data_IF_951660966466
#
_entry.id   IF_951660966466
#
_cell.length_a   1.000
_cell.length_b   1.000
_cell.length_c   1.000
_cell.angle_alpha   90.00
_cell.angle_beta   90.00
_cell.angle_gamma   90.00
#
_symmetry.space_group_name_H-M   'P 1'
#
loop_
_entity.id
_entity.type
_entity.pdbx_description
1 polymer ?
#
# COMPACT_ATOMS: atom_id res chain seq x y z
N UNK A 1 56.79 5.62 -32.95
CA UNK A 1 55.98 5.29 -31.63
C UNK A 1 54.51 6.18 -31.65
N UNK A 2 54.18 5.13 -32.19
CA UNK A 2 52.26 6.19 -32.33
C UNK A 2 51.62 5.15 -32.51
N UNK A 3 51.41 3.49 -32.24
CA UNK A 3 50.75 2.42 -32.45
C UNK A 3 50.37 1.92 -31.05
N UNK A 4 50.88 2.00 -29.62
CA UNK A 4 50.84 0.88 -28.81
C UNK A 4 49.65 1.77 -27.51
N UNK A 5 48.99 2.97 -28.29
CA UNK A 5 47.88 3.77 -27.30
C UNK A 5 46.48 3.18 -27.85
N UNK A 6 46.07 2.87 -28.94
CA UNK A 6 44.61 2.69 -28.96
C UNK A 6 44.34 1.40 -28.71
N UNK A 7 45.26 -0.01 -28.65
CA UNK A 7 44.65 -1.22 -27.85
C UNK A 7 44.28 -1.58 -26.43
N UNK A 8 44.62 -0.26 -25.45
CA UNK A 8 44.23 -0.28 -24.12
C UNK A 8 43.08 0.32 -23.42
N UNK A 9 42.35 1.09 -24.77
CA UNK A 9 41.43 2.07 -24.38
C UNK A 9 39.82 0.96 -24.52
N UNK A 10 40.29 0.05 -25.51
CA UNK A 10 39.14 -0.54 -25.66
C UNK A 10 39.15 -1.92 -24.89
N UNK A 11 39.59 -2.62 -23.91
CA UNK A 11 39.72 -3.54 -22.87
C UNK A 11 38.92 -2.95 -21.65
N UNK A 12 39.19 -2.30 -20.97
CA UNK A 12 38.55 -1.41 -20.22
C UNK A 12 36.75 -0.68 -19.94
N UNK A 13 36.37 -0.72 -21.65
CA UNK A 13 34.53 -0.33 -21.38
C UNK A 13 33.91 -1.59 -21.66
N UNK A 14 35.26 -3.04 -22.45
CA UNK A 14 33.77 -4.23 -21.88
C UNK A 14 33.72 -4.76 -20.53
N UNK A 15 35.18 -4.93 -19.87
CA UNK A 15 34.95 -5.50 -18.51
C UNK A 15 33.65 -4.68 -17.18
N UNK A 16 33.94 -3.20 -18.10
CA UNK A 16 32.56 -2.22 -16.63
C UNK A 16 31.14 -2.53 -17.22
N UNK A 17 31.17 -3.38 -18.39
CA UNK A 17 29.97 -3.58 -19.36
C UNK A 17 29.26 -5.00 -18.83
N UNK A 18 30.37 -5.65 -18.76
CA UNK A 18 30.36 -7.08 -17.98
C UNK A 18 30.09 -7.10 -16.46
N UNK A 19 30.62 -6.06 -15.86
CA UNK A 19 30.54 -6.38 -14.05
C UNK A 19 29.26 -5.55 -14.15
N UNK A 20 28.63 -4.63 -14.74
CA UNK A 20 27.02 -4.26 -15.00
C UNK A 20 26.25 -4.85 -14.59
N UNK A 21 26.37 -6.38 -15.87
CA UNK A 21 25.54 -6.82 -15.95
C UNK A 21 25.31 -8.31 -14.58
N UNK A 22 26.48 -8.78 -14.01
CA UNK A 22 25.95 -9.47 -12.40
C UNK A 22 25.88 -9.01 -11.58
N UNK A 23 25.15 -7.58 -11.08
CA UNK A 23 24.44 -7.17 -10.33
C UNK A 23 23.39 -7.24 -9.74
N UNK A 24 22.46 -8.44 -9.98
CA UNK A 24 21.46 -8.78 -9.59
C UNK A 24 20.75 -9.59 -9.86
N UNK A 25 21.65 -10.94 -10.22
CA UNK A 25 20.73 -12.16 -10.39
C UNK A 25 20.69 -13.28 -9.12
N UNK A 26 19.66 -13.08 -8.53
CA UNK A 26 19.23 -14.98 -8.04
C UNK A 26 18.77 -14.51 -6.56
N UNK A 27 18.89 -13.10 -5.85
CA UNK A 27 18.86 -13.21 -4.60
C UNK A 27 17.08 -13.36 -4.01
N UNK A 28 16.39 -13.83 -3.49
CA UNK A 28 14.92 -14.14 -3.17
C UNK A 28 15.45 -13.53 -2.03
N UNK A 29 14.07 -12.43 -1.99
CA UNK A 29 14.36 -11.45 -0.20
C UNK A 29 12.67 -11.83 -0.26
N UNK A 30 12.02 -11.72 1.14
CA UNK A 30 10.78 -11.75 1.72
C UNK A 30 11.00 -10.74 2.66
N UNK A 31 9.74 -10.23 2.49
CA UNK A 31 9.66 -8.90 3.33
C UNK A 31 8.16 -9.39 4.12
N UNK A 32 8.05 -8.97 5.34
CA UNK A 32 6.81 -8.59 5.94
C UNK A 32 6.03 -7.68 6.21
N UNK A 33 5.03 -6.57 6.18
CA UNK A 33 4.64 -5.25 6.64
C UNK A 33 2.79 -5.25 6.80
N UNK A 34 2.41 -4.95 8.10
CA UNK A 34 1.25 -4.89 8.05
C UNK A 34 0.63 -3.90 8.05
N UNK A 35 -0.76 -3.94 7.90
CA UNK A 35 -1.78 -2.98 7.32
C UNK A 35 -1.56 -1.94 8.53
N UNK A 36 -2.09 -0.71 7.87
CA UNK A 36 -2.07 0.54 8.90
C UNK A 36 -3.60 1.24 8.67
N UNK A 37 -4.18 1.01 9.52
CA UNK A 37 -5.52 2.33 9.85
C UNK A 37 -5.49 3.58 10.22
N UNK A 38 -6.04 4.79 9.03
CA UNK A 38 -5.46 6.18 9.37
C UNK A 38 -6.83 6.70 10.34
N UNK A 39 -6.32 7.31 11.45
CA UNK A 39 -6.93 8.03 12.34
C UNK A 39 -7.14 9.61 11.60
N UNK A 40 -5.76 10.15 11.47
CA UNK A 40 -5.84 11.23 10.54
C UNK A 40 -5.96 11.21 9.20
N UNK A 41 -6.93 11.21 8.21
CA UNK A 41 -7.29 10.49 6.73
C UNK A 41 -6.34 11.17 5.36
N UNK A 42 -6.24 10.67 4.75
CA UNK A 42 -5.61 10.50 4.10
C UNK A 42 -6.62 10.28 2.39
N UNK A 43 -7.10 11.56 2.04
CA UNK A 43 -7.92 11.40 0.73
C UNK A 43 -7.98 12.95 -0.04
N UNK A 44 -6.63 12.27 -1.09
CA UNK A 44 -6.57 13.21 -2.38
C UNK A 44 -4.88 13.41 -2.17
N UNK A 45 -4.96 13.56 -3.70
CA UNK A 45 -3.00 13.72 -4.06
C UNK A 45 -3.07 15.07 -4.69
N UNK A 46 -1.87 16.38 -4.33
CA UNK A 46 -1.57 17.27 -4.64
C UNK A 46 -0.43 17.19 -5.77
N UNK A 47 0.11 15.54 -6.18
CA UNK A 47 0.61 15.14 -6.99
C UNK A 47 0.54 14.13 -7.42
N UNK A 48 -0.08 13.31 -8.53
CA UNK A 48 -0.49 12.04 -9.04
C UNK A 48 0.74 11.12 -9.49
N UNK A 49 1.65 11.75 -10.22
CA UNK A 49 3.11 11.04 -10.25
C UNK A 49 3.91 10.96 -9.24
N UNK A 50 3.91 11.13 -8.16
CA UNK A 50 4.94 11.26 -6.91
C UNK A 50 4.28 10.92 -5.76
N UNK A 51 2.63 10.93 -5.87
CA UNK A 51 1.79 10.39 -5.25
C UNK A 51 1.54 11.58 -3.31
N UNK A 52 1.64 12.39 -3.81
CA UNK A 52 2.09 13.25 -2.56
C UNK A 52 0.82 14.02 -2.24
N UNK A 53 0.47 13.67 -0.94
CA UNK A 53 -0.64 14.10 -0.76
C UNK A 53 -1.20 15.31 -0.60
N UNK A 54 -2.66 16.04 -0.33
CA UNK A 54 -3.25 17.37 0.02
C UNK A 54 -2.87 17.61 1.24
N UNK A 55 -2.99 16.65 2.32
CA UNK A 55 -2.70 16.63 4.09
C UNK A 55 -1.94 15.46 4.47
N UNK A 56 -0.86 16.17 5.37
CA UNK A 56 -0.36 14.91 6.10
C UNK A 56 -1.35 14.04 7.07
N UNK A 57 -1.23 13.04 7.00
CA UNK A 57 -2.19 11.44 7.89
C UNK A 57 -1.27 11.52 8.88
N UNK A 58 -2.12 10.63 10.29
CA UNK A 58 -1.74 10.08 10.44
C UNK A 58 -2.31 8.75 10.81
N UNK A 59 -1.45 7.11 11.34
CA UNK A 59 -2.26 5.60 11.32
C UNK A 59 -1.80 5.03 12.46
N UNK A 60 -2.30 4.34 12.73
CA UNK A 60 -1.74 2.73 13.46
C UNK A 60 -1.69 1.49 12.39
N UNK A 61 -0.38 1.27 13.22
CA UNK A 61 -0.38 -0.01 12.35
C UNK A 61 -0.80 -1.41 12.86
N UNK A 62 -1.09 -2.22 12.47
CA UNK A 62 -1.97 -3.43 13.09
C UNK A 62 -1.04 -4.43 13.23
N UNK A 63 -1.47 -5.33 14.18
CA UNK A 63 -0.90 -6.62 14.37
C UNK A 63 -1.84 -7.36 13.60
N UNK A 64 -1.38 -8.64 13.14
CA UNK A 64 -2.29 -9.75 12.74
C UNK A 64 -2.56 -9.48 11.22
N UNK A 65 -3.03 -8.10 11.27
CA UNK A 65 -3.23 -8.04 9.48
C UNK A 65 -1.93 -7.36 8.53
N UNK A 66 -1.73 -8.81 7.81
CA UNK A 66 -0.24 -8.04 7.20
C UNK A 66 -0.11 -8.71 5.91
N UNK A 67 0.55 -8.57 4.85
CA UNK A 67 1.29 -8.87 3.54
C UNK A 67 2.78 -9.42 3.50
N UNK A 68 3.02 -10.71 3.56
CA UNK A 68 4.19 -11.08 3.05
C UNK A 68 4.58 -11.37 1.34
N UNK A 69 5.37 -10.63 1.14
CA UNK A 69 5.76 -10.22 -0.19
C UNK A 69 7.66 -10.93 -1.17
N UNK A 70 7.48 -11.93 -1.24
CA UNK A 70 8.71 -12.47 -1.97
C UNK A 70 9.15 -12.12 -3.26
N UNK A 71 10.25 -10.83 -3.43
CA UNK A 71 11.09 -10.62 -4.39
C UNK A 71 12.46 -11.49 -5.15
N UNK A 72 12.29 -11.73 -6.36
CA UNK A 72 13.22 -12.11 -7.22
C UNK A 72 13.63 -11.64 -8.52
N UNK A 73 14.87 -10.79 -8.38
CA UNK A 73 15.35 -9.87 -10.00
C UNK A 73 15.84 -11.37 -10.92
N UNK A 74 15.59 -11.48 -12.16
CA UNK A 74 16.60 -12.58 -12.56
C UNK A 74 16.00 -13.40 -13.77
N UNK A 75 16.50 -13.78 -14.67
CA UNK A 75 15.97 -15.15 -15.95
C UNK A 75 14.86 -16.08 -15.17
N UNK A 76 13.85 -15.80 -15.80
CA UNK A 76 12.99 -16.99 -15.37
C UNK A 76 13.30 -18.46 -14.97
N UNK A 77 13.60 -19.61 -14.34
CA UNK A 77 13.88 -20.93 -14.29
C UNK A 77 12.85 -21.27 -15.13
N UNK A 78 13.02 -21.69 -16.14
CA UNK A 78 12.00 -22.34 -17.37
C UNK A 78 11.27 -23.55 -16.86
N UNK A 79 12.21 -24.36 -16.01
CA UNK A 79 11.67 -25.61 -15.75
C UNK A 79 10.57 -25.50 -14.42
N UNK A 80 10.11 -24.44 -13.82
CA UNK A 80 8.71 -24.27 -12.83
C UNK A 80 7.88 -23.35 -13.10
N UNK A 81 7.92 -23.01 -14.73
CA UNK A 81 6.36 -21.99 -15.58
C UNK A 81 5.35 -23.27 -15.63
N UNK A 82 4.14 -23.47 -15.05
CA UNK A 82 3.15 -24.10 -15.64
C UNK A 82 2.87 -23.84 -17.52
N UNK A 83 3.27 -24.39 -18.36
CA UNK A 83 3.14 -24.51 -19.82
C UNK A 83 1.35 -24.05 -19.90
N UNK A 84 1.32 -22.74 -19.97
CA UNK A 84 0.13 -22.08 -20.60
C UNK A 84 0.39 -22.11 -22.27
N UNK A 85 0.09 -23.50 -22.72
CA UNK A 85 0.20 -23.25 -24.32
C UNK A 85 -1.02 -22.27 -24.67
N UNK A 86 -0.51 -21.29 -25.66
CA UNK A 86 -1.38 -20.36 -26.05
C UNK A 86 -2.19 -21.14 -27.54
N UNK A 87 -3.46 -20.72 -27.18
CA UNK A 87 -4.38 -21.70 -28.11
C UNK A 87 -4.71 -21.08 -29.37
N UNK A 88 -3.99 -20.18 -30.09
CA UNK A 88 -3.36 -19.96 -31.11
C UNK A 88 -2.28 -19.94 -32.00
N UNK A 89 -2.34 -21.39 -32.70
CA UNK A 89 -0.99 -22.15 -33.41
C UNK A 89 -1.30 -23.37 -33.67
N UNK A 90 -2.88 -22.96 -34.32
CA UNK A 90 -2.82 -24.55 -35.12
C UNK A 90 -4.15 -23.91 -36.58
N UNK A 91 -3.18 -23.24 -37.52
CA UNK A 91 -3.86 -23.39 -38.80
C UNK A 91 -3.16 -22.86 -39.97
N UNK A 92 -2.60 -24.54 -39.98
CA UNK A 92 -2.00 -24.69 -41.74
C UNK A 92 -2.76 -24.82 -42.66
N UNK A 93 -3.12 -23.83 -43.60
CA UNK A 93 -3.47 -23.70 -45.03
C UNK A 93 -2.70 -22.66 -45.72
N UNK A 94 -1.39 -22.76 -46.84
CA UNK A 94 -1.27 -22.55 -48.34
C UNK A 94 -1.31 -21.26 -48.52
N UNK A 95 -0.48 -20.74 -49.61
CA UNK A 95 -0.44 -20.17 -50.76
C UNK A 95 0.43 -19.11 -50.58
N UNK A 96 1.71 -18.91 -51.02
CA UNK A 96 2.34 -18.07 -52.05
C UNK A 96 2.53 -16.58 -52.25
N UNK A 97 3.71 -16.27 -51.85
CA UNK A 97 4.36 -15.34 -53.18
C UNK A 97 4.50 -13.27 -52.71
N UNK A 98 5.58 -13.22 -52.00
CA UNK A 98 6.16 -12.41 -52.87
C UNK A 98 6.42 -10.62 -51.59
N UNK A 99 7.92 -10.32 -52.21
CA UNK A 99 8.88 -9.23 -51.68
C UNK A 99 8.89 -8.90 -50.29
N UNK A 100 10.35 -8.99 -50.33
CA UNK A 100 11.43 -8.36 -49.30
C UNK A 100 11.21 -6.96 -49.06
N UNK A 101 10.87 -6.79 -47.42
CA UNK A 101 11.62 -5.10 -47.37
C UNK A 101 12.14 -5.77 -45.58
N UNK A 102 13.65 -5.68 -45.83
CA UNK A 102 14.16 -5.72 -44.45
C UNK A 102 14.36 -4.13 -43.62
N UNK A 103 13.14 -4.27 -43.22
CA UNK A 103 13.55 -3.13 -41.81
C UNK A 103 13.93 -4.07 -40.58
N UNK A 104 14.74 -4.12 -40.30
CA UNK A 104 14.91 -4.94 -39.04
C UNK A 104 14.35 -4.34 -37.79
N UNK A 105 13.60 -4.41 -37.21
CA UNK A 105 12.81 -4.51 -35.77
C UNK A 105 13.47 -5.35 -35.03
N UNK A 106 14.53 -4.32 -33.83
CA UNK A 106 14.66 -4.94 -33.24
C UNK A 106 13.74 -5.74 -32.18
N UNK A 107 13.55 -7.00 -31.60
CA UNK A 107 13.00 -7.34 -31.31
C UNK A 107 13.73 -7.13 -29.91
N UNK A 108 13.25 -6.36 -28.86
CA UNK A 108 13.26 -5.68 -28.01
C UNK A 108 12.31 -7.04 -26.97
N UNK A 109 12.74 -7.68 -26.25
CA UNK A 109 12.06 -8.81 -25.67
C UNK A 109 11.51 -7.81 -24.81
N UNK A 110 11.02 -7.75 -24.22
CA UNK A 110 9.62 -7.02 -23.28
C UNK A 110 9.82 -8.24 -21.88
N UNK A 111 10.72 -7.45 -20.92
CA UNK A 111 10.77 -8.26 -19.96
C UNK A 111 9.62 -8.22 -19.14
N UNK A 112 9.08 -9.31 -19.16
CA UNK A 112 8.27 -9.73 -18.38
C UNK A 112 8.20 -10.38 -16.97
N UNK A 113 7.62 -9.47 -15.89
CA UNK A 113 7.30 -9.50 -15.01
C UNK A 113 6.51 -11.15 -14.47
N UNK A 114 6.37 -11.50 -13.29
CA UNK A 114 6.01 -12.26 -12.73
C UNK A 114 5.32 -11.98 -11.49
N UNK A 115 3.78 -12.17 -11.31
CA UNK A 115 2.90 -11.80 -10.28
C UNK A 115 1.82 -12.81 -9.55
N UNK A 116 2.31 -13.71 -8.78
CA UNK A 116 1.40 -14.46 -7.83
C UNK A 116 0.66 -13.66 -6.63
N UNK A 117 -0.54 -13.91 -6.42
CA UNK A 117 -0.84 -13.37 -5.07
C UNK A 117 -2.07 -14.82 -4.67
N UNK A 118 -2.04 -14.70 -3.67
CA UNK A 118 -2.49 -16.31 -3.00
C UNK A 118 -2.75 -17.63 -3.71
N UNK A 119 -1.33 -17.35 -4.06
CA UNK A 119 -1.32 -18.98 -4.95
C UNK A 119 -1.98 -18.73 -6.27
N UNK A 120 -2.33 -17.36 -7.19
CA UNK A 120 -3.06 -17.26 -8.53
C UNK A 120 -1.77 -16.30 -8.81
N UNK A 121 -1.78 -16.69 -10.09
CA UNK A 121 -0.89 -15.71 -11.03
C UNK A 121 -1.80 -15.26 -11.53
N UNK A 122 -1.34 -13.48 -11.47
CA UNK A 122 -1.95 -12.11 -11.65
C UNK A 122 -1.52 -11.56 -13.11
N UNK A 123 -2.70 -11.01 -14.00
CA UNK A 123 -2.57 -10.42 -15.10
C UNK A 123 -2.84 -9.43 -15.16
N UNK A 124 -2.52 -8.34 -16.40
CA UNK A 124 -3.45 -7.23 -16.82
C UNK A 124 -2.81 -6.27 -15.50
N UNK A 125 -4.50 -5.12 -14.52
CA UNK A 125 -4.29 -4.10 -14.20
C UNK A 125 -2.85 -4.21 -12.81
N UNK A 126 -3.13 -5.80 -12.80
CA UNK A 126 -2.47 -5.64 -11.21
C UNK A 126 -1.09 -5.95 -11.69
N UNK A 127 -0.80 -6.53 -12.29
CA UNK A 127 0.78 -6.63 -12.83
C UNK A 127 1.16 -5.47 -13.52
N UNK A 128 0.51 -4.85 -13.98
CA UNK A 128 0.97 -3.62 -14.82
C UNK A 128 1.22 -2.65 -13.44
N UNK A 129 0.71 -2.68 -12.47
CA UNK A 129 0.78 -1.71 -11.50
C UNK A 129 1.85 -2.02 -10.62
N UNK A 130 2.15 -3.39 -10.50
CA UNK A 130 3.88 -4.33 -9.88
C UNK A 130 4.81 -3.17 -10.81
N UNK A 131 4.50 -4.12 -11.97
CA UNK A 131 5.76 -3.74 -13.02
C UNK A 131 6.57 -2.30 -12.92
N UNK A 132 4.96 -1.51 -12.79
CA UNK A 132 5.18 0.09 -12.88
C UNK A 132 6.05 0.63 -11.74
N UNK A 133 5.78 -0.47 -10.51
CA UNK A 133 6.85 -0.19 -9.64
C UNK A 133 7.94 -0.72 -9.81
N UNK A 134 8.09 -2.07 -9.58
CA UNK A 134 9.14 -2.31 -9.72
C UNK A 134 10.37 -1.58 -10.99
N UNK A 135 9.85 -0.72 -11.90
CA UNK A 135 10.67 -0.20 -12.66
C UNK A 135 11.26 1.21 -11.88
N UNK A 136 10.53 1.77 -11.16
CA UNK A 136 11.16 2.48 -10.17
C UNK A 136 12.59 1.83 -9.60
N UNK A 137 12.03 0.66 -8.86
CA UNK A 137 13.16 -0.08 -8.10
C UNK A 137 14.62 -0.30 -9.29
N UNK A 138 14.09 -0.42 -10.57
CA UNK A 138 15.24 -1.08 -11.26
C UNK A 138 15.94 0.05 -12.00
N UNK A 139 15.39 1.58 -12.42
CA UNK A 139 16.33 2.81 -12.45
C UNK A 139 16.93 2.68 -10.82
N UNK A 140 16.57 2.81 -9.61
CA UNK A 140 17.51 3.22 -8.65
C UNK A 140 18.50 2.36 -8.61
N UNK A 141 18.65 0.95 -8.75
CA UNK A 141 19.59 0.15 -8.91
C UNK A 141 20.04 -0.29 -9.64
N UNK A 142 20.12 0.40 -11.35
CA UNK A 142 20.74 0.25 -12.26
C UNK A 142 20.78 -1.02 -12.69
N UNK A 143 19.18 -1.96 -12.43
CA UNK A 143 19.19 -3.01 -13.35
C UNK A 143 17.99 -3.29 -14.34
N UNK A 144 18.36 -4.49 -15.03
CA UNK A 144 17.24 -4.69 -16.29
C UNK A 144 16.07 -5.90 -16.14
N UNK A 145 16.77 -6.61 -15.16
CA UNK A 145 15.82 -8.06 -14.93
C UNK A 145 14.72 -8.22 -15.04
N UNK A 146 13.82 -9.37 -15.34
CA UNK A 146 12.46 -9.65 -14.73
C UNK A 146 12.46 -9.53 -13.58
N UNK A 147 11.57 -9.58 -12.78
CA UNK A 147 11.45 -9.59 -11.78
C UNK A 147 9.74 -10.88 -11.15
N UNK A 148 10.41 -12.09 -10.51
CA UNK A 148 9.30 -12.67 -10.26
C UNK A 148 8.84 -12.14 -8.39
N UNK A 149 7.85 -11.89 -8.40
CA UNK A 149 7.02 -11.77 -7.35
C UNK A 149 5.83 -12.46 -6.76
N UNK A 150 5.87 -13.34 -5.94
CA UNK A 150 4.97 -14.02 -4.87
C UNK A 150 4.45 -13.13 -3.52
N UNK A 151 3.14 -12.84 -3.87
CA UNK A 151 2.49 -12.08 -2.41
C UNK A 151 1.46 -12.82 -1.78
N UNK A 152 1.42 -12.85 -0.55
CA UNK A 152 0.42 -13.81 0.52
C UNK A 152 -0.30 -12.32 1.51
N UNK A 153 -1.51 -12.78 1.75
CA UNK A 153 -2.21 -11.70 2.63
C UNK A 153 -2.79 -12.51 3.31
N UNK A 154 -3.08 -12.18 4.90
CA UNK A 154 -3.73 -12.62 6.26
C UNK A 154 -4.91 -11.40 5.84
N UNK A 155 -5.57 -10.50 5.47
CA UNK A 155 -6.30 -9.57 5.33
C UNK A 155 -6.90 -10.30 3.53
N UNK A 156 -8.52 -10.52 4.11
CA UNK A 156 -9.49 -10.99 3.41
C UNK A 156 -9.63 -9.57 2.39
N UNK A 157 -9.23 -10.64 0.90
CA UNK A 157 -8.72 -9.45 0.12
C UNK A 157 -10.04 -8.41 -0.16
N UNK A 158 -10.13 -7.58 -0.64
CA UNK A 158 -11.77 -6.44 -0.94
C UNK A 158 -12.12 -5.93 0.08
N UNK A 159 -11.79 -6.61 1.31
CA UNK A 159 -12.72 -5.75 2.39
C UNK A 159 -12.36 -4.49 3.04
N UNK A 160 -11.58 -3.70 2.39
CA UNK A 160 -11.36 -2.14 2.45
C UNK A 160 -10.77 -2.13 3.77
N UNK A 161 -9.72 -3.36 4.07
CA UNK A 161 -8.86 -3.01 4.97
C UNK A 161 -6.94 -2.99 5.26
N UNK A 162 -7.31 -1.59 3.95
CA UNK A 162 -5.75 -1.02 3.73
C UNK A 162 -5.06 -1.98 3.10
N UNK A 163 -5.64 -3.42 2.63
CA UNK A 163 -4.29 -4.34 2.26
C UNK A 163 -3.59 -3.73 1.12
N UNK A 164 -4.03 -2.25 0.43
CA UNK A 164 -2.92 -1.95 -1.00
C UNK A 164 -1.42 -1.05 0.30
N UNK A 165 -1.94 -1.06 1.27
CA UNK A 165 -0.45 -0.38 2.05
C UNK A 165 0.56 -1.43 2.83
N UNK A 166 0.10 -2.51 2.96
CA UNK A 166 0.98 -3.56 3.31
C UNK A 166 1.42 -4.30 2.58
N UNK A 167 0.62 -4.10 1.39
CA UNK A 167 0.99 -5.00 -0.12
C UNK A 167 2.46 -3.96 -0.63
N UNK A 168 1.83 -3.06 -1.16
CA UNK A 168 3.10 -2.26 -1.12
C UNK A 168 3.84 -1.82 -0.43
N UNK A 169 3.83 -1.80 0.79
CA UNK A 169 5.36 -1.50 1.87
C UNK A 169 6.31 -2.86 2.36
N UNK A 170 5.57 -4.53 2.27
CA UNK A 170 6.67 -5.37 2.13
C UNK A 170 7.37 -5.42 0.35
N UNK A 171 6.44 -5.01 -0.78
CA UNK A 171 6.96 -5.12 -1.99
C UNK A 171 7.85 -3.96 -1.93
N UNK A 172 8.20 -3.26 -1.51
CA UNK A 172 8.78 -1.84 -1.61
C UNK A 172 10.25 -2.59 -0.62
N UNK A 173 10.47 -3.31 0.54
CA UNK A 173 11.09 -3.87 1.13
C UNK A 173 11.83 -5.01 0.37
N UNK A 174 11.01 -6.01 0.29
CA UNK A 174 11.55 -6.60 -0.69
C UNK A 174 12.29 -6.95 -1.95
N UNK A 175 11.74 -5.68 -2.88
CA UNK A 175 12.05 -5.56 -4.54
C UNK A 175 13.81 -4.74 -4.01
N UNK A 176 13.48 -3.44 -3.33
CA UNK A 176 14.79 -2.78 -2.76
C UNK A 176 16.07 -3.63 -2.85
N UNK A 177 15.42 -4.59 -1.27
CA UNK A 177 16.71 -5.53 -1.19
C UNK A 177 17.12 -6.83 -1.86
N UNK A 178 16.29 -7.13 -2.69
CA UNK A 178 16.67 -8.33 -3.98
C UNK A 178 17.40 -7.72 -4.85
N UNK A 179 17.20 -5.87 -5.17
CA UNK A 179 17.89 -5.19 -6.00
C UNK A 179 19.09 -4.78 -5.91
N UNK A 180 19.42 -5.12 -4.65
CA UNK A 180 20.64 -4.76 -3.86
C UNK A 180 20.61 -3.55 -3.16
N UNK A 181 19.84 -2.42 -3.28
CA UNK A 181 19.84 -1.50 -2.63
C UNK A 181 19.69 -1.36 -0.74
N UNK A 182 20.38 -0.89 0.00
CA UNK A 182 19.88 -0.08 1.07
C UNK A 182 19.47 1.01 1.75
N UNK A 183 18.43 0.69 1.58
CA UNK A 183 17.49 1.68 1.86
C UNK A 183 17.32 2.60 3.40
N UNK A 184 17.25 3.45 3.82
CA UNK A 184 16.93 4.17 4.99
C UNK A 184 15.45 3.66 5.22
N UNK A 185 14.72 3.45 6.48
CA UNK A 185 13.58 3.61 6.72
C UNK A 185 12.70 4.24 5.87
N UNK A 186 13.22 6.09 5.97
CA UNK A 186 12.18 7.06 5.26
C UNK A 186 12.98 7.25 3.89
N UNK A 187 13.68 6.52 3.19
CA UNK A 187 13.92 6.60 2.19
C UNK A 187 12.83 4.96 1.85
N UNK A 188 12.59 3.80 1.96
CA UNK A 188 12.03 3.10 2.04
C UNK A 188 10.89 3.58 2.03
N UNK A 189 10.11 4.42 3.17
CA UNK A 189 8.66 5.45 3.04
C UNK A 189 8.65 5.64 1.80
N UNK A 190 9.59 6.54 1.60
CA UNK A 190 9.25 7.21 0.47
C UNK A 190 9.18 6.13 -1.25
N UNK A 191 9.70 5.47 -1.25
CA UNK A 191 9.93 4.22 -2.10
C UNK A 191 7.91 3.49 -1.90
N UNK A 192 8.18 3.26 -0.80
CA UNK A 192 6.44 2.44 -0.61
C UNK A 192 5.66 3.41 -0.88
N UNK A 193 5.66 4.57 -0.40
CA UNK A 193 4.52 6.11 -1.29
C UNK A 193 4.18 5.86 -3.12
N UNK A 194 5.17 5.81 -3.76
CA UNK A 194 5.10 5.61 -4.99
C UNK A 194 4.41 4.28 -5.87
N UNK A 195 4.06 3.17 -4.72
CA UNK A 195 3.61 1.74 -5.38
C UNK A 195 1.91 2.37 -4.46
N UNK A 196 1.79 3.21 -3.67
CA UNK A 196 0.73 3.27 -2.41
C UNK A 196 0.89 4.35 -1.80
N UNK A 197 0.08 5.48 -1.79
CA UNK A 197 0.70 6.33 -0.51
C UNK A 197 0.17 6.11 0.52
N UNK A 198 -0.68 5.53 1.00
CA UNK A 198 -0.99 4.46 2.78
C UNK A 198 0.39 3.89 2.77
N UNK A 199 1.28 2.99 1.63
CA UNK A 199 2.44 1.96 2.28
C UNK A 199 3.26 2.63 2.74
N UNK A 200 3.92 3.87 2.72
CA UNK A 200 4.69 4.86 3.46
C UNK A 200 4.77 4.67 5.14
N UNK A 201 3.32 4.68 5.37
CA UNK A 201 2.98 4.23 6.98
C UNK A 201 3.02 2.93 7.36
N UNK A 202 3.09 1.78 6.55
CA UNK A 202 3.15 0.73 6.77
C UNK A 202 4.44 0.97 6.95
N UNK A 203 5.90 1.08 6.15
CA UNK A 203 7.04 0.80 7.11
C UNK A 203 7.21 0.86 8.47
N UNK A 204 7.09 1.83 9.13
CA UNK A 204 7.18 1.94 10.85
C UNK A 204 5.76 0.54 11.56
N UNK A 205 6.00 0.95 13.16
CA UNK A 205 4.87 0.78 13.66
C UNK A 205 4.28 1.62 14.45
N UNK A 206 3.84 0.81 15.51
CA UNK A 206 3.08 1.96 16.18
C UNK A 206 1.92 2.65 15.34
N UNK A 207 2.13 4.56 16.03
CA UNK A 207 1.40 5.26 15.32
C UNK A 207 2.65 6.02 14.49
N UNK A 208 2.26 6.28 13.52
CA UNK A 208 2.76 6.95 11.83
C UNK A 208 2.30 7.93 11.70
N UNK A 209 3.25 8.88 11.31
CA UNK A 209 2.77 10.21 10.60
C UNK A 209 3.34 10.26 9.22
N UNK A 210 2.62 10.10 8.50
CA UNK A 210 2.58 10.90 6.93
C UNK A 210 3.20 12.24 6.63
N UNK A 211 3.94 12.71 6.72
CA UNK A 211 4.52 14.44 6.23
C UNK A 211 3.73 13.88 5.15
N UNK A 212 2.87 14.86 4.60
CA UNK A 212 2.26 15.84 2.83
C UNK A 212 3.54 16.07 2.19
N UNK A 213 4.42 17.09 2.70
CA UNK A 213 5.57 17.80 1.74
C UNK A 213 5.44 18.68 0.44
N UNK A 214 6.00 18.86 -0.29
CA UNK A 214 5.93 19.31 -1.70
C UNK A 214 6.66 18.83 -2.65
N UNK A 215 7.62 17.50 -2.21
CA UNK A 215 8.32 17.04 -3.31
C UNK A 215 8.58 15.77 -2.55
N UNK A 216 9.68 14.48 -3.65
CA UNK A 216 9.98 13.38 -3.22
C UNK A 216 10.79 13.39 -2.08
N UNK A 217 11.43 14.52 -1.64
CA UNK A 217 12.20 14.21 -0.46
C UNK A 217 11.64 14.50 0.86
N UNK A 218 10.34 15.26 0.94
CA UNK A 218 9.71 16.08 2.00
C UNK A 218 8.60 15.31 2.22
N UNK A 219 8.00 14.52 1.44
CA UNK A 219 6.59 13.74 1.67
C UNK A 219 7.30 12.25 2.20
N UNK A 220 7.10 11.87 3.03
CA UNK A 220 7.86 10.64 3.77
C UNK A 220 7.07 10.26 5.19
N UNK A 221 7.16 9.16 5.76
CA UNK A 221 6.31 8.63 6.63
C UNK A 221 7.56 8.44 7.88
N UNK A 222 7.09 8.91 9.33
CA UNK A 222 8.07 8.55 10.39
C UNK A 222 6.89 8.15 11.19
N UNK A 223 7.94 7.41 12.64
CA UNK A 223 7.01 6.87 13.83
C UNK A 223 6.51 8.23 14.75
N UNK A 224 5.43 8.07 15.35
CA UNK A 224 5.21 8.95 16.65
C UNK A 224 5.27 8.21 17.70
N UNK A 225 5.94 8.84 18.53
CA UNK A 225 6.15 8.33 19.92
C UNK A 225 4.75 8.38 20.83
N UNK A 226 4.60 6.88 21.21
CA UNK A 226 3.25 6.96 22.07
C UNK A 226 3.67 5.72 23.37
N UNK A 227 4.54 6.11 23.41
CA UNK A 227 5.23 4.48 24.67
C UNK A 227 3.80 5.09 25.76
N UNK A 228 3.39 6.22 26.09
CA UNK A 228 2.43 5.88 26.95
C UNK A 228 0.64 5.78 26.88
N UNK A 229 0.63 5.19 25.17
CA UNK A 229 -0.65 4.88 24.71
C UNK A 229 -0.67 3.52 24.71
N UNK A 230 -1.90 2.89 25.24
CA UNK A 230 -2.90 1.15 24.76
C UNK A 230 -3.27 1.69 24.35
N UNK A 231 -3.17 1.87 22.92
CA UNK A 231 -4.67 1.90 22.03
C UNK A 231 -4.49 -0.10 21.49
N UNK A 232 -5.86 -0.02 20.86
CA UNK A 232 -6.63 -1.25 20.04
C UNK A 232 -7.72 -0.55 18.92
N UNK A 233 -7.68 -1.16 17.95
CA UNK A 233 -8.48 -1.37 16.90
C UNK A 233 -9.75 -2.53 16.60
N UNK A 234 -11.39 -1.99 17.13
CA UNK A 234 -11.53 -3.26 16.58
C UNK A 234 -12.17 -3.20 15.18
N UNK A 235 -11.96 -4.14 14.39
CA UNK A 235 -12.40 -4.41 13.11
C UNK A 235 -14.02 -4.70 13.26
N UNK A 236 -14.96 -3.90 12.92
CA UNK A 236 -16.31 -4.67 12.57
C UNK A 236 -16.51 -4.63 10.86
N UNK A 237 -16.38 -5.84 10.58
CA UNK A 237 -16.14 -6.69 9.11
C UNK A 237 -17.67 -6.55 8.73
N UNK A 238 -18.53 -5.54 7.88
CA UNK A 238 -20.04 -5.48 7.18
C UNK A 238 -20.09 -6.07 6.16
N UNK A 239 -18.50 -6.28 5.20
CA UNK A 239 -18.83 -6.90 3.79
C UNK A 239 -17.57 -6.76 3.37
N UNK A 240 -17.40 -7.91 2.73
CA UNK A 240 -16.22 -8.47 2.00
C UNK A 240 -15.97 -8.07 0.57
N UNK A 241 -17.02 -7.91 -0.15
CA UNK A 241 -17.25 -7.21 -1.33
C UNK A 241 -16.80 -6.20 -1.87
N UNK A 242 -16.56 -6.24 -3.21
CA UNK A 242 -15.66 -5.59 -3.67
C UNK A 242 -16.35 -3.77 -3.70
N UNK A 243 -15.91 -3.13 -3.92
CA UNK A 243 -16.05 -1.56 -3.63
C UNK A 243 -16.87 -1.43 -5.12
N UNK A 244 -18.15 -0.65 -5.26
CA UNK A 244 -18.71 0.14 -6.63
C UNK A 244 -17.51 0.77 -7.25
N UNK A 245 -16.75 1.56 -6.66
CA UNK A 245 -15.66 2.74 -7.15
C UNK A 245 -14.38 2.51 -6.31
N UNK A 246 -13.35 2.63 -7.09
CA UNK A 246 -12.12 2.43 -6.18
C UNK A 246 -11.57 4.01 -5.44
N UNK A 247 -10.85 3.48 -4.66
CA UNK A 247 -10.17 5.04 -4.16
C UNK A 247 -9.78 5.98 -4.81
N UNK A 248 -9.04 5.67 -5.11
CA UNK A 248 -8.52 6.31 -6.45
C UNK A 248 -9.18 7.08 -7.28
N UNK A 249 -10.28 6.49 -8.10
CA UNK A 249 -10.94 7.54 -8.67
C UNK A 249 -12.01 8.20 -7.50
N UNK A 250 -12.93 7.65 -6.52
CA UNK A 250 -13.59 8.46 -5.66
C UNK A 250 -12.77 9.53 -5.14
N UNK A 251 -11.33 9.74 -4.94
CA UNK A 251 -10.29 10.48 -4.26
C UNK A 251 -10.25 11.89 -5.47
N UNK A 252 -10.56 11.31 -6.50
CA UNK A 252 -10.33 12.41 -7.67
C UNK A 252 -11.81 13.21 -7.59
N UNK A 253 -12.81 12.21 -7.90
CA UNK A 253 -14.16 13.28 -8.01
C UNK A 253 -14.61 13.50 -6.60
N UNK A 254 -14.12 13.28 -5.46
CA UNK A 254 -14.31 14.08 -4.55
C UNK A 254 -13.25 15.77 -4.42
N UNK A 255 -12.35 15.70 -5.09
CA UNK A 255 -11.31 16.85 -5.28
C UNK A 255 -12.29 17.75 -6.51
N UNK A 256 -12.66 16.88 -7.61
CA UNK A 256 -13.14 17.35 -8.38
C UNK A 256 -14.80 18.42 -8.20
N UNK A 257 -15.09 17.96 -7.49
CA UNK A 257 -16.64 17.85 -7.69
C UNK A 257 -17.29 18.53 -5.77
N UNK A 258 -16.88 18.20 -4.89
CA UNK A 258 -17.31 18.15 -3.67
C UNK A 258 -16.82 19.85 -3.23
N UNK A 259 -18.24 20.35 -3.00
CA UNK A 259 -17.87 21.48 -2.33
C UNK A 259 -17.54 21.65 -0.78
N UNK A 260 -17.56 20.30 -0.12
CA UNK A 260 -17.40 20.28 1.02
C UNK A 260 -15.60 19.63 1.35
N UNK A 261 -14.92 19.52 0.55
CA UNK A 261 -14.17 19.14 0.02
C UNK A 261 -12.44 19.84 0.50
N UNK A 262 -12.28 21.06 -0.03
CA UNK A 262 -11.62 22.28 0.75
C UNK A 262 -11.66 22.41 2.38
N UNK A 263 -12.83 22.70 2.76
CA UNK A 263 -12.83 23.10 3.69
C UNK A 263 -12.36 21.94 4.94
N UNK A 264 -12.92 20.73 4.72
CA UNK A 264 -12.63 19.20 5.53
C UNK A 264 -10.95 19.14 5.54
N UNK A 265 -10.11 19.36 3.86
CA UNK A 265 -8.75 19.65 3.96
C UNK A 265 -7.77 20.44 4.93
N UNK A 266 -8.53 21.69 4.78
CA UNK A 266 -8.19 22.86 5.75
C UNK A 266 -8.33 22.76 7.11
N UNK A 267 -9.48 21.83 7.89
CA UNK A 267 -9.19 20.89 8.78
C UNK A 267 -8.50 20.00 9.39
N UNK A 268 -7.59 19.30 7.70
CA UNK A 268 -6.73 18.48 8.22
C UNK A 268 -5.16 18.56 8.93
N UNK A 269 -4.90 20.00 9.00
CA UNK A 269 -4.24 20.59 9.50
C UNK A 269 -4.30 20.81 11.62
N UNK A 270 -5.25 21.19 11.78
CA UNK A 270 -5.50 21.27 13.21
C UNK A 270 -6.25 20.12 13.80
N UNK A 271 -6.93 19.39 13.10
CA UNK A 271 -6.63 18.09 13.41
C UNK A 271 -5.60 16.68 13.73
N UNK A 272 -4.38 17.13 13.23
CA UNK A 272 -3.16 16.75 13.29
C UNK A 272 -2.91 17.02 14.21
N UNK A 273 -2.39 18.62 14.65
CA UNK A 273 -1.67 19.04 15.36
C UNK A 273 -2.38 18.21 16.86
N UNK A 274 -3.73 18.37 17.04
CA UNK A 274 -4.43 18.46 17.85
C UNK A 274 -4.27 16.76 18.57
N UNK A 275 -4.32 16.07 17.47
CA UNK A 275 -3.96 14.19 17.71
C UNK A 275 -2.76 14.15 18.19
N UNK A 276 -1.54 14.98 17.60
CA UNK A 276 -0.15 14.35 17.95
C UNK A 276 -0.15 15.33 19.24
N UNK A 277 -1.16 16.63 19.96
CA UNK A 277 -1.15 16.89 21.09
C UNK A 277 -1.48 15.64 22.10
N UNK A 278 -2.38 14.94 21.74
CA UNK A 278 -3.32 14.02 22.64
C UNK A 278 -2.53 12.87 23.02
N UNK A 279 -1.88 12.79 21.71
CA UNK A 279 -0.94 11.46 21.93
C UNK A 279 0.11 11.63 22.93
N UNK A 280 0.84 13.01 22.78
CA UNK A 280 1.76 13.30 24.31
C UNK A 280 1.26 13.08 25.24
N UNK A 281 0.04 13.97 25.33
CA UNK A 281 -0.90 13.72 26.89
C UNK A 281 -1.26 12.74 27.03
N UNK A 282 -1.18 11.47 26.52
CA UNK A 282 -1.56 9.78 27.21
C UNK A 282 -3.02 10.37 26.84
N UNK A 283 -3.91 10.90 26.01
CA UNK A 283 -5.49 11.53 25.97
C UNK A 283 -5.96 10.30 24.75
N UNK A 284 -6.69 8.91 24.95
CA UNK A 284 -7.33 8.45 24.68
C UNK A 284 -8.53 8.88 23.72
N UNK A 285 -8.84 9.78 24.58
CA UNK A 285 -10.62 10.06 24.51
C UNK A 285 -10.45 11.08 23.47
N UNK A 286 -9.82 12.38 23.41
CA UNK A 286 -9.36 13.26 22.53
C UNK A 286 -9.18 12.58 21.29
N UNK A 287 -8.08 11.78 21.04
CA UNK A 287 -7.73 10.97 20.17
C UNK A 287 -8.46 10.44 19.15
N UNK A 288 -9.59 9.97 20.22
CA UNK A 288 -10.66 9.52 19.42
C UNK A 288 -11.77 10.09 19.01
N UNK A 289 -11.79 11.26 19.51
CA UNK A 289 -12.84 12.29 19.16
C UNK A 289 -12.20 13.12 18.08
N UNK A 290 -11.07 13.39 17.75
CA UNK A 290 -10.93 13.49 16.49
C UNK A 290 -10.92 13.22 15.62
N UNK A 291 -10.38 11.91 15.68
CA UNK A 291 -10.13 10.44 14.82
C UNK A 291 -11.65 10.25 14.01
N UNK A 292 -12.60 10.14 15.26
CA UNK A 292 -14.22 9.71 14.45
C UNK A 292 -14.57 11.46 13.62
N UNK A 293 -14.34 12.57 14.06
CA UNK A 293 -14.66 13.91 13.12
C UNK A 293 -13.87 13.63 11.75
N UNK A 294 -12.56 13.46 11.48
CA UNK A 294 -11.89 13.75 10.95
C UNK A 294 -12.39 12.58 9.49
N UNK A 295 -12.89 11.24 10.33
CA UNK A 295 -13.27 9.73 8.96
C UNK A 295 -14.47 10.78 8.97
N UNK A 296 -15.50 11.55 10.07
CA UNK A 296 -17.01 11.87 9.62
C UNK A 296 -16.90 12.73 8.36
N UNK A 297 -15.99 13.93 8.38
CA UNK A 297 -15.89 15.25 7.61
C UNK A 297 -15.35 14.35 6.48
N UNK A 298 -14.60 13.46 5.89
CA UNK A 298 -13.99 12.97 5.06
C UNK A 298 -15.20 12.10 4.13
N UNK A 299 -15.80 11.88 4.80
CA UNK A 299 -17.27 10.94 4.34
C UNK A 299 -18.02 12.12 4.15
N UNK A 300 -18.23 12.94 4.80
CA UNK A 300 -18.98 14.04 4.20
C UNK A 300 -18.84 14.62 2.54
N UNK A 301 -17.57 14.88 2.94
CA UNK A 301 -16.67 15.36 1.49
C UNK A 301 -17.33 14.71 0.18
N UNK A 302 -16.99 13.28 0.46
CA UNK A 302 -17.20 12.01 -0.76
C UNK A 302 -18.74 11.93 -1.04
N UNK A 303 -19.65 12.33 -0.11
CA UNK A 303 -21.36 12.25 -0.27
C UNK A 303 -21.87 13.41 -0.94
N UNK A 304 -21.20 14.54 -0.45
CA UNK A 304 -21.02 15.78 -1.71
C UNK A 304 -20.82 15.94 -2.66
N UNK A 305 -19.97 14.89 -3.51
CA UNK A 305 -19.10 14.85 -4.68
C UNK A 305 -20.67 14.65 -5.79
N UNK A 306 -20.25 14.99 -6.85
CA UNK A 306 -21.29 14.56 -8.02
C UNK A 306 -20.44 14.35 -9.15
N UNK A 307 -21.16 12.91 -9.16
CA UNK A 307 -22.15 12.00 -8.68
C UNK A 307 -21.82 11.83 -7.18
N UNK A 308 -22.68 11.65 -6.21
CA UNK A 308 -22.03 11.17 -4.89
C UNK A 308 -21.63 9.76 -4.87
N UNK A 309 -20.54 9.98 -3.78
CA UNK A 309 -19.69 8.75 -3.31
C UNK A 309 -20.33 8.16 -2.40
N UNK A 310 -20.65 7.28 -2.21
CA UNK A 310 -21.77 6.68 -1.08
C UNK A 310 -20.99 5.16 -0.69
N UNK A 311 -20.27 4.90 0.35
CA UNK A 311 -19.71 3.61 0.99
C UNK A 311 -20.59 3.13 1.67
N UNK A 312 -21.21 3.80 2.33
CA UNK A 312 -21.83 3.00 3.79
C UNK A 312 -23.16 2.25 3.54
N UNK A 313 -23.49 1.31 3.98
CA UNK A 313 -24.05 0.28 4.40
C UNK A 313 -25.19 0.68 5.42
N UNK A 314 -26.84 0.00 5.14
CA UNK A 314 -27.40 0.40 6.70
C UNK A 314 -26.67 0.06 7.34
N UNK A 315 -26.19 -1.18 7.54
CA UNK A 315 -24.91 -1.92 9.10
C UNK A 315 -23.94 -0.85 8.57
N UNK A 316 -23.61 -0.27 8.38
CA UNK A 316 -22.52 0.55 8.79
C UNK A 316 -22.91 1.54 9.49
N UNK A 317 -24.20 2.35 9.41
CA UNK A 317 -24.87 3.73 9.99
C UNK A 317 -25.33 2.49 11.46
N UNK A 318 -25.81 1.46 11.48
CA UNK A 318 -26.25 0.90 12.72
C UNK A 318 -24.85 0.63 13.15
N UNK A 319 -23.81 0.59 13.06
CA UNK A 319 -22.49 0.23 13.39
C UNK A 319 -22.13 1.51 14.21
N UNK A 320 -22.34 2.72 13.42
CA UNK A 320 -22.01 3.98 13.78
C UNK A 320 -22.73 4.37 15.15
N UNK A 321 -24.34 4.25 15.40
CA UNK A 321 -24.94 3.97 16.47
C UNK A 321 -24.76 3.30 17.35
N UNK A 322 -24.21 2.18 17.19
CA UNK A 322 -23.54 0.81 18.13
C UNK A 322 -22.24 1.70 18.94
N UNK A 323 -21.75 2.26 17.79
CA UNK A 323 -20.46 2.84 18.75
C UNK A 323 -20.12 4.17 19.68
N UNK A 324 -21.66 4.77 19.59
CA UNK A 324 -22.46 6.28 20.10
C UNK A 324 -22.64 5.70 21.54
N UNK A 325 -23.82 4.89 21.16
CA UNK A 325 -24.50 4.13 22.35
C UNK A 325 -23.39 3.36 23.53
N UNK A 326 -22.02 3.10 22.79
CA UNK A 326 -21.12 2.16 23.70
C UNK A 326 -20.63 3.17 24.70
N UNK A 327 -19.86 4.46 23.85
CA UNK A 327 -19.67 5.36 24.37
C UNK A 327 -20.82 6.13 25.75
N UNK A 328 -22.28 5.98 25.46
CA UNK A 328 -23.02 6.60 26.62
C UNK A 328 -23.12 5.74 27.83
N UNK A 329 -22.55 4.24 27.95
CA UNK A 329 -22.00 3.63 29.00
C UNK A 329 -20.86 3.83 29.62
N UNK A 330 -20.14 4.78 29.43
CA UNK A 330 -19.19 4.70 30.05
C UNK A 330 -17.48 4.42 29.29
N UNK A 331 -17.90 3.48 28.31
CA UNK A 331 -16.79 2.94 27.02
C UNK A 331 -16.14 3.88 26.60
N UNK A 332 -15.17 4.25 26.15
CA UNK A 332 -14.38 4.41 25.49
C UNK A 332 -13.98 4.23 24.21
N UNK A 333 -15.20 4.33 23.34
CA UNK A 333 -15.19 4.01 21.60
C UNK A 333 -15.41 5.04 20.53
N UNK A 334 -14.63 4.96 19.63
CA UNK A 334 -14.56 5.95 18.83
C UNK A 334 -14.93 5.53 17.00
N UNK A 335 -15.17 5.69 16.07
CA UNK A 335 -15.30 5.14 15.07
C UNK A 335 -14.76 5.86 13.73
N UNK A 336 -13.92 4.81 13.61
CA UNK A 336 -13.39 5.36 11.66
C UNK A 336 -13.84 4.80 10.81
N UNK A 337 -13.35 5.22 9.67
CA UNK A 337 -13.94 4.69 7.97
C UNK A 337 -12.90 4.68 7.26
N UNK A 338 -12.44 3.80 6.41
CA UNK A 338 -11.27 4.35 4.74
C UNK A 338 -12.84 4.38 4.35
N UNK A 339 -12.16 3.93 2.75
CA UNK A 339 -13.12 4.21 1.51
C UNK A 339 -13.88 2.76 1.47
N UNK A 340 -14.68 2.35 1.92
CA UNK A 340 -15.34 1.20 2.41
C UNK A 340 -16.57 0.92 3.29
N UNK A 341 -17.46 0.28 3.39
CA UNK A 341 -18.63 -0.02 4.23
C UNK A 341 -18.21 -0.26 6.23
N UNK A 342 -17.22 -0.48 5.91
CA UNK A 342 -16.25 -1.55 7.43
C UNK A 342 -16.13 -0.50 8.46
N UNK A 343 -16.53 -0.42 9.16
CA UNK A 343 -16.17 0.14 10.51
C UNK A 343 -15.25 -0.08 11.28
N UNK A 344 -13.78 1.12 11.59
CA UNK A 344 -12.66 0.36 12.20
C UNK A 344 -13.24 1.16 13.75
N UNK A 345 -13.31 0.48 15.08
CA UNK A 345 -13.00 1.56 16.35
C UNK A 345 -12.30 1.36 16.92
N UNK A 346 -11.58 3.03 17.33
CA UNK A 346 -10.54 3.02 18.09
C UNK A 346 -10.92 3.29 19.68
N UNK A 347 -10.04 2.48 20.89
CA UNK A 347 -10.24 2.01 21.90
C UNK A 347 -8.91 2.03 22.44
N UNK A 348 -9.10 2.55 23.89
CA UNK A 348 -7.98 2.53 25.09
C UNK A 348 -7.77 0.73 25.29
N UNK A 349 -6.78 -0.04 25.02
CA UNK A 349 -6.50 -1.20 24.48
C UNK A 349 -6.87 -1.94 26.34
N UNK A 350 -6.95 -1.45 27.83
CA UNK A 350 -7.33 -2.49 28.63
C UNK A 350 -9.41 -1.99 28.16
N UNK A 351 -9.69 -1.52 27.80
CA UNK A 351 -11.11 -1.95 27.27
C UNK A 351 -11.61 -2.83 25.70
N UNK A 352 -10.42 -2.55 25.27
CA UNK A 352 -11.04 -3.45 23.93
C UNK A 352 -12.18 -4.33 23.83
N UNK A 353 -11.32 -5.80 24.65
CA UNK A 353 -12.20 -6.98 24.69
C UNK A 353 -13.94 -6.23 25.36
N UNK A 354 -14.37 -5.55 26.21
CA UNK A 354 -15.17 -5.07 26.28
C UNK A 354 -16.00 -4.65 25.41
N UNK A 355 -15.48 -3.26 24.65
CA UNK A 355 -16.22 -2.94 23.85
C UNK A 355 -16.74 -3.90 22.65
N UNK A 356 -15.50 -4.75 21.93
CA UNK A 356 -15.66 -5.98 21.06
C UNK A 356 -17.01 -6.55 21.68
N UNK A 357 -17.13 -7.19 22.84
CA UNK A 357 -18.17 -7.84 23.37
C UNK A 357 -19.82 -7.06 23.16
N UNK A 358 -19.56 -5.49 23.61
CA UNK A 358 -20.48 -4.85 23.48
C UNK A 358 -20.99 -4.57 21.76
N UNK A 359 -20.15 -5.20 21.09
CA UNK A 359 -20.56 -4.49 19.65
C UNK A 359 -20.76 -5.99 19.05
N UNK A 360 -20.52 -7.01 19.79
CA UNK A 360 -20.88 -8.49 18.77
C UNK A 360 -22.42 -8.33 19.56
N UNK A 361 -22.89 -8.42 20.53
CA UNK A 361 -24.11 -8.16 21.04
C UNK A 361 -25.01 -7.31 20.38
N UNK A 362 -24.45 -5.94 19.86
CA UNK A 362 -25.36 -5.09 19.29
C UNK A 362 -25.22 -5.63 17.62
N UNK A 363 -24.25 -5.81 17.08
CA UNK A 363 -24.19 -6.34 15.82
C UNK A 363 -23.92 -7.80 15.56
N UNK A 364 -24.95 -8.74 15.45
CA UNK A 364 -25.27 -9.73 15.27
C UNK A 364 -24.90 -9.94 13.96
N UNK A 365 -23.98 -11.03 13.67
CA UNK A 365 -24.13 -11.24 11.83
C UNK A 365 -22.75 -10.22 11.41
N UNK A 366 -22.29 -9.28 12.21
CA UNK A 366 -20.81 -9.23 11.65
C UNK A 366 -19.08 -9.99 12.17
N UNK A 367 -18.57 -9.92 11.96
CA UNK A 367 -17.07 -10.68 12.40
C UNK A 367 -16.69 -9.35 13.07
N UNK A 368 -16.05 -9.26 14.36
CA UNK A 368 -15.50 -8.58 14.95
C UNK A 368 -14.56 -8.87 15.62
N UNK A 369 -13.29 -8.12 15.44
CA UNK A 369 -11.98 -8.61 15.43
C UNK A 369 -11.26 -7.45 15.94
N UNK A 370 -10.44 -8.00 17.35
CA UNK A 370 -9.85 -6.81 18.20
C UNK A 370 -8.10 -7.28 17.40
N UNK A 371 -7.29 -5.83 17.07
CA UNK A 371 -6.15 -5.68 16.60
C UNK A 371 -5.44 -4.78 17.76
N UNK A 372 -4.22 -5.30 18.03
CA UNK A 372 -3.32 -4.29 18.80
C UNK A 372 -2.31 -3.63 17.81
N UNK A 373 -1.44 -3.19 18.34
CA UNK A 373 -0.86 -2.20 17.70
C UNK A 373 0.57 -3.17 16.70
N UNK A 374 0.99 -2.92 15.63
CA UNK A 374 1.86 -4.19 15.05
C UNK A 374 3.41 -3.28 14.98
N UNK A 375 4.12 -4.24 14.47
CA UNK A 375 5.48 -4.04 14.20
C UNK A 375 5.37 -3.16 12.43
N UNK A 376 6.58 -2.30 12.39
CA UNK A 376 6.28 -1.99 10.90
C UNK A 376 7.28 -3.32 9.94
N UNK A 377 7.57 -3.04 9.12
CA UNK A 377 7.89 -3.77 7.78
C UNK A 377 9.63 -4.74 8.51
N UNK A 378 9.55 -6.03 8.42
CA UNK A 378 10.28 -6.84 8.47
C UNK A 378 11.03 -7.84 7.81
N UNK A 379 11.85 -8.29 7.37
CA UNK A 379 12.71 -8.96 6.40
C UNK A 379 12.56 -10.64 7.20
N UNK A 380 12.45 -11.62 6.53
CA UNK A 380 12.02 -13.18 6.92
C UNK A 380 13.77 -13.51 5.96
N UNK A 381 14.45 -14.19 7.10
CA UNK A 381 15.41 -14.57 6.53
C UNK A 381 15.48 -16.08 5.54
N UNK A 382 15.91 -16.41 4.53
CA UNK A 382 15.91 -17.29 3.91
C UNK A 382 16.22 -18.49 4.91
N UNK A 383 15.29 -18.90 5.23
CA UNK A 383 15.63 -20.22 5.45
C UNK A 383 16.84 -21.40 4.50
N UNK A 384 18.13 -21.61 5.32
CA UNK A 384 18.94 -22.13 4.39
C UNK A 384 19.13 -23.24 4.48
#
# INVERSE_FOLDING_TARGET
>A
MAETRESQKRSGSVSCIESMKQAGSGKKVTAVANANIALIKYWGKANEHLIIPRASSLSLTLNGLSTRTTVEFGEPDTASLPLVRSPFLDSSTGGATSSLDDSEKSDTQSIADFLTIDGKAQQGPALTRVSKFLDIVRDKAGIASPARVTSSNTVPFGAGLASSASAFAALAAAASRAAGLELSPRDLSRLARRGSGSACRSVFGGLVKWNAGHDDESSYAEPVDSSDMDLAIIVVLISGAKKPISSREAMRRTIATSPLYDAWIDSCGQDMDDALAAIREGDVQRLGEITEANALGMHAAMMASRPAIFYWLPQTVAALSAVASIRETGLGAWSTMDAGPNVKVLTDGRDAERVADELRNRLPGCEIAVHRPGAGVRFEDSMR
#
